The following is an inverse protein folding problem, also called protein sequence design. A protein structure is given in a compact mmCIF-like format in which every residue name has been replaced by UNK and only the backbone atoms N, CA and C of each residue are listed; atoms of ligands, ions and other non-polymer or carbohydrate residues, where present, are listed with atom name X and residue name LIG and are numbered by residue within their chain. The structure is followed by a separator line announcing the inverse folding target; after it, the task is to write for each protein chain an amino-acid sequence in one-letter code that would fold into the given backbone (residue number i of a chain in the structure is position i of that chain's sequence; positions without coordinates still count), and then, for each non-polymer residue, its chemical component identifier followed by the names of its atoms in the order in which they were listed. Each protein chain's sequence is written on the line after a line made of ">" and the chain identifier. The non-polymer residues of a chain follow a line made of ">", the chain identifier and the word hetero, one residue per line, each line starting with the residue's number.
data_IF_489750034523
#
_entry.id   IF_489750034523
#
_cell.length_a   1.000
_cell.length_b   1.000
_cell.length_c   1.000
_cell.angle_alpha   90.00
_cell.angle_beta   90.00
_cell.angle_gamma   90.00
#
_symmetry.space_group_name_H-M   'P 1'
#
loop_
_entity.id
_entity.type
_entity.pdbx_description
1 polymer ?
#
# COMPACT_ATOMS: atom_id res chain seq x y z
N UNK A 1 31.52 -15.29 13.54
CA UNK A 1 30.74 -15.88 12.99
C UNK A 1 31.03 -15.88 11.07
N UNK A 2 31.83 -14.72 10.57
CA UNK A 2 32.91 -14.72 9.33
C UNK A 2 33.42 -16.22 8.62
N UNK A 3 33.69 -16.34 10.09
CA UNK A 3 35.07 -17.83 10.04
C UNK A 3 34.32 -18.71 10.04
N UNK A 4 33.03 -18.95 10.03
CA UNK A 4 32.26 -20.54 10.02
C UNK A 4 31.19 -20.00 9.26
N UNK A 5 30.75 -19.10 8.52
CA UNK A 5 29.91 -19.42 7.12
C UNK A 5 28.70 -19.30 7.62
N UNK A 6 28.70 -18.77 8.89
CA UNK A 6 27.22 -18.76 9.31
C UNK A 6 26.56 -17.71 9.52
N UNK A 7 26.77 -16.40 8.74
CA UNK A 7 26.13 -15.09 8.14
C UNK A 7 25.03 -15.40 7.37
N UNK A 8 23.82 -15.33 7.67
CA UNK A 8 22.42 -15.20 6.61
C UNK A 8 23.25 -14.35 5.54
N UNK A 9 23.00 -15.00 4.43
CA UNK A 9 23.56 -13.54 2.94
C UNK A 9 22.06 -13.22 2.86
N UNK A 10 21.84 -11.41 2.67
CA UNK A 10 20.68 -11.16 2.45
C UNK A 10 20.39 -10.84 0.60
N UNK A 11 19.92 -11.34 0.26
CA UNK A 11 19.14 -10.65 -1.37
C UNK A 11 19.48 -9.06 -1.50
N UNK A 12 20.38 -9.28 -2.81
CA UNK A 12 20.46 -7.93 -2.99
C UNK A 12 19.42 -7.78 -4.57
N UNK A 13 18.88 -6.52 -4.58
CA UNK A 13 18.35 -6.62 -5.86
C UNK A 13 18.92 -5.97 -6.68
N UNK A 14 18.74 -6.29 -8.20
CA UNK A 14 19.51 -5.41 -8.98
C UNK A 14 18.89 -3.91 -8.94
N UNK A 15 20.21 -3.68 -9.30
CA UNK A 15 20.47 -1.73 -9.27
C UNK A 15 19.51 -1.45 -10.79
N UNK A 16 18.72 -2.11 -11.58
CA UNK A 16 17.79 -1.56 -12.09
C UNK A 16 16.18 -1.77 -11.90
N UNK A 17 16.36 -2.74 -10.99
CA UNK A 17 14.76 -2.99 -10.35
C UNK A 17 14.67 -1.87 -9.17
N UNK A 18 15.55 -1.16 -8.94
CA UNK A 18 14.92 -0.75 -7.59
C UNK A 18 14.50 0.85 -7.43
N UNK A 19 14.75 1.50 -8.94
CA UNK A 19 14.05 2.69 -9.14
C UNK A 19 12.49 2.47 -9.07
N UNK A 20 11.91 1.64 -9.74
CA UNK A 20 10.64 1.07 -10.16
C UNK A 20 9.57 1.06 -8.67
N UNK A 21 10.48 -0.34 -8.08
CA UNK A 21 10.43 -0.67 -6.41
C UNK A 21 9.99 0.75 -5.92
N UNK A 22 10.90 1.43 -5.67
CA UNK A 22 10.80 2.99 -4.80
C UNK A 22 9.58 3.70 -5.36
N UNK A 23 9.65 3.75 -6.57
CA UNK A 23 8.48 4.61 -7.36
C UNK A 23 6.81 3.81 -6.59
N UNK A 24 7.24 2.46 -6.96
CA UNK A 24 5.77 2.37 -6.22
C UNK A 24 5.30 2.11 -4.56
N UNK A 25 6.47 1.90 -4.23
CA UNK A 25 6.30 2.26 -2.65
C UNK A 25 5.99 3.65 -2.14
N UNK A 26 6.70 5.11 -3.05
CA UNK A 26 6.21 6.18 -3.34
C UNK A 26 4.14 6.38 -3.42
N UNK A 27 4.11 5.41 -4.45
CA UNK A 27 2.87 5.84 -5.10
C UNK A 27 2.00 5.44 -3.95
N UNK A 28 1.98 4.22 -2.98
CA UNK A 28 1.73 3.63 -1.50
C UNK A 28 1.30 4.46 -0.96
N UNK A 29 2.89 5.44 -0.34
CA UNK A 29 3.06 5.81 0.59
C UNK A 29 1.56 6.93 0.14
N UNK A 30 1.84 7.81 -0.69
CA UNK A 30 0.73 8.96 -1.42
C UNK A 30 -1.18 8.07 -1.37
N UNK A 31 -1.06 7.28 -1.59
CA UNK A 31 -2.10 6.49 -1.03
C UNK A 31 -2.62 6.58 0.18
N UNK A 32 -1.84 5.45 1.32
CA UNK A 32 -1.70 6.08 2.49
C UNK A 32 -2.52 7.67 2.81
N UNK A 33 -1.50 8.77 2.27
CA UNK A 33 -1.77 9.95 3.01
C UNK A 33 -3.16 10.63 2.33
N UNK A 34 -3.70 10.31 1.27
CA UNK A 34 -4.64 10.63 0.79
C UNK A 34 -5.95 9.88 1.09
N UNK A 35 -5.69 8.86 1.96
CA UNK A 35 -6.97 8.00 2.62
C UNK A 35 -6.63 8.92 4.33
N UNK A 36 -5.98 8.74 4.52
CA UNK A 36 -5.92 9.68 6.04
C UNK A 36 -6.39 11.09 5.37
N UNK A 37 -6.21 11.99 4.78
CA UNK A 37 -7.11 13.49 4.32
C UNK A 37 -8.63 13.08 4.01
N UNK A 38 -8.87 11.94 3.26
CA UNK A 38 -10.05 11.39 3.02
C UNK A 38 -10.97 11.53 4.36
N UNK A 39 -10.43 10.40 5.40
CA UNK A 39 -11.10 10.20 6.57
C UNK A 39 -10.77 11.23 7.43
N UNK A 40 -9.98 12.23 7.20
CA UNK A 40 -10.26 13.58 8.06
C UNK A 40 -11.09 14.49 7.85
N UNK A 41 -11.63 14.53 6.33
CA UNK A 41 -12.75 15.43 5.89
C UNK A 41 -14.14 14.93 6.13
N UNK A 42 -14.35 13.55 5.92
CA UNK A 42 -15.42 12.82 6.45
C UNK A 42 -15.75 13.20 7.88
N UNK A 43 -14.81 12.95 8.56
CA UNK A 43 -15.12 13.17 9.74
C UNK A 43 -15.35 15.00 10.45
N UNK A 44 -14.77 15.86 9.43
CA UNK A 44 -15.19 17.19 9.98
C UNK A 44 -16.58 17.07 9.27
N UNK A 45 -16.84 16.73 8.20
CA UNK A 45 -18.43 16.87 7.47
C UNK A 45 -19.55 16.44 8.52
N UNK A 46 -19.44 15.04 8.87
CA UNK A 46 -20.23 14.20 9.66
C UNK A 46 -20.05 14.83 10.95
N UNK A 47 -19.57 15.17 11.64
CA UNK A 47 -19.92 16.46 12.68
C UNK A 47 -19.83 17.83 12.71
N UNK A 48 -20.19 17.86 12.08
CA UNK A 48 -20.63 19.53 11.78
C UNK A 48 -21.76 19.95 10.97
N UNK A 49 -21.87 18.91 9.84
CA UNK A 49 -23.39 18.65 8.67
C UNK A 49 -24.20 17.36 9.02
N UNK A 50 -23.81 16.51 10.17
CA UNK A 50 -24.51 15.17 9.77
C UNK A 50 -24.59 14.90 9.49
N UNK A 51 -23.78 14.52 7.59
CA UNK A 51 -24.17 14.32 7.06
C UNK A 51 -22.90 13.29 6.34
N UNK A 52 -22.91 11.71 6.19
CA UNK A 52 -21.84 10.77 6.01
C UNK A 52 -21.66 10.50 4.43
N UNK A 53 -20.22 11.06 4.13
CA UNK A 53 -20.33 10.84 2.58
C UNK A 53 -19.17 9.90 2.61
N UNK A 54 -19.33 8.83 1.60
CA UNK A 54 -18.58 8.14 1.30
C UNK A 54 -17.32 8.52 0.53
N UNK A 55 -16.04 7.69 0.91
CA UNK A 55 -14.49 8.17 0.21
C UNK A 55 -14.65 8.78 -1.54
N UNK A 56 -15.65 7.49 -2.20
CA UNK A 56 -15.59 8.47 -3.78
C UNK A 56 -16.44 9.25 -4.15
N UNK A 57 -17.39 9.87 -3.11
CA UNK A 57 -18.36 11.19 -3.40
C UNK A 57 -17.23 12.43 -3.33
N UNK A 58 -16.40 11.68 -2.27
CA UNK A 58 -15.35 13.07 -1.55
C UNK A 58 -14.17 13.50 -3.10
N UNK A 59 -13.81 12.07 -3.53
CA UNK A 59 -12.96 12.12 -4.63
C UNK A 59 -13.99 12.86 -5.74
N UNK A 60 -15.38 12.69 -5.91
CA UNK A 60 -15.78 13.32 -6.88
C UNK A 60 -16.53 14.47 -6.61
N UNK A 61 -16.74 15.38 -5.70
CA UNK A 61 -17.19 16.72 -5.76
C UNK A 61 -16.17 17.46 -5.85
N UNK A 62 -16.86 18.76 -6.40
CA UNK A 62 -15.52 19.81 -7.02
C UNK A 62 -14.87 20.36 -5.37
N UNK A 63 -14.20 21.28 -5.78
CA UNK A 63 -13.64 21.89 -4.26
C UNK A 63 -15.02 22.79 -3.88
N UNK A 64 -15.36 23.41 -4.90
CA UNK A 64 -16.39 24.68 -4.86
C UNK A 64 -17.72 24.11 -3.84
N UNK A 65 -18.10 22.59 -4.13
CA UNK A 65 -18.79 22.50 -3.26
C UNK A 65 -18.74 21.92 -1.71
N UNK A 66 -17.07 21.85 -1.59
CA UNK A 66 -17.07 21.18 0.14
C UNK A 66 -16.84 22.72 0.81
N UNK A 67 -16.74 23.66 0.31
CA UNK A 67 -16.68 24.96 1.10
C UNK A 67 -18.38 25.25 1.46
N UNK A 68 -19.06 25.28 0.96
CA UNK A 68 -20.59 25.57 1.04
C UNK A 68 -20.98 24.63 2.27
N UNK A 69 -20.42 23.26 2.18
CA UNK A 69 -21.43 22.44 2.99
C UNK A 69 -20.86 22.41 4.55
N UNK A 70 -19.74 23.48 4.69
CA UNK A 70 -19.19 24.18 5.80
C UNK A 70 -18.98 25.37 6.07
N UNK A 71 -20.04 26.50 4.87
CA UNK A 71 -19.94 27.57 5.27
C UNK A 71 -20.95 28.31 6.56
N UNK A 72 -21.14 27.45 7.45
CA UNK A 72 -21.69 27.69 8.80
C UNK A 72 -20.30 28.51 9.82
N UNK A 73 -19.42 28.24 9.37
CA UNK A 73 -18.19 28.75 9.78
C UNK A 73 -16.69 28.64 9.01
N UNK A 74 -16.21 29.42 9.43
CA UNK A 74 -15.48 29.96 8.25
C UNK A 74 -13.50 29.34 8.36
N UNK A 75 -13.85 28.96 9.72
CA UNK A 75 -12.31 28.12 9.57
C UNK A 75 -12.71 26.27 9.46
N UNK A 76 -13.90 26.18 9.50
CA UNK A 76 -13.87 24.40 9.09
C UNK A 76 -14.34 24.85 7.57
N UNK A 77 -14.33 25.90 6.63
CA UNK A 77 -14.80 26.23 5.31
C UNK A 77 -13.44 25.77 4.78
N UNK A 78 -12.27 26.81 5.78
CA UNK A 78 -11.14 26.58 5.26
C UNK A 78 -10.35 25.19 5.11
N UNK A 79 -10.72 24.78 6.38
CA UNK A 79 -10.11 23.12 7.01
C UNK A 79 -10.56 22.55 5.55
N UNK A 80 -11.82 22.37 5.41
CA UNK A 80 -12.73 21.55 4.03
C UNK A 80 -11.95 21.94 2.73
N UNK A 81 -11.91 23.04 2.53
CA UNK A 81 -10.89 23.70 1.42
C UNK A 81 -9.82 22.55 1.36
N UNK A 82 -8.88 23.13 2.18
CA UNK A 82 -7.51 22.56 2.25
C UNK A 82 -7.17 21.37 2.31
N UNK A 83 -8.07 20.66 2.61
CA UNK A 83 -8.40 19.24 2.76
C UNK A 83 -8.77 18.15 1.16
N UNK A 84 -9.66 18.96 0.77
CA UNK A 84 -10.09 18.85 -0.55
C UNK A 84 -9.17 18.97 -1.59
N UNK A 85 -8.48 20.26 -1.35
CA UNK A 85 -7.21 20.60 -2.38
C UNK A 85 -5.93 19.14 -2.52
N UNK A 86 -5.83 19.03 -0.93
CA UNK A 86 -4.24 17.70 -0.69
C UNK A 86 -5.28 16.58 -1.44
N UNK A 87 -6.40 16.12 -1.25
CA UNK A 87 -6.93 14.70 -1.58
C UNK A 87 -6.75 15.02 -3.50
N UNK A 88 -6.56 16.45 -4.27
CA UNK A 88 -7.18 16.57 -5.81
C UNK A 88 -5.65 16.36 -6.17
N UNK A 89 -4.63 16.43 -5.57
CA UNK A 89 -3.19 17.08 -5.58
C UNK A 89 -2.65 15.60 -5.21
N UNK A 90 -2.91 14.97 -4.79
CA UNK A 90 -2.16 13.41 -4.23
C UNK A 90 -3.04 12.37 -5.38
N UNK A 91 -3.97 12.93 -5.73
CA UNK A 91 -4.74 11.95 -6.40
C UNK A 91 -4.18 12.05 -7.87
N UNK A 92 -3.88 13.42 -8.66
CA UNK A 92 -3.01 13.76 -9.63
C UNK A 92 -1.62 12.90 -10.01
N UNK A 93 -0.78 13.10 -8.38
CA UNK A 93 0.48 12.37 -8.36
C UNK A 93 0.58 11.02 -8.47
N UNK A 94 -0.79 10.13 -7.50
CA UNK A 94 -1.02 8.82 -7.64
C UNK A 94 -0.86 8.36 -9.17
N UNK A 95 -2.04 9.19 -9.87
CA UNK A 95 -2.23 8.88 -11.01
C UNK A 95 -1.19 9.03 -12.21
N UNK A 96 0.10 10.25 -12.29
CA UNK A 96 1.32 10.44 -13.18
C UNK A 96 1.92 9.30 -12.82
N UNK A 97 2.72 8.68 -11.08
CA UNK A 97 3.18 7.45 -10.68
C UNK A 97 2.39 6.20 -11.51
N UNK A 98 1.10 5.84 -11.86
CA UNK A 98 0.74 4.90 -12.34
C UNK A 98 0.98 4.40 -13.54
N UNK A 99 0.50 5.85 -14.34
CA UNK A 99 0.72 6.05 -15.90
C UNK A 99 2.31 5.71 -16.56
N UNK A 100 3.13 6.37 -15.26
CA UNK A 100 4.35 6.36 -15.78
C UNK A 100 4.89 4.81 -15.54
N UNK A 101 4.75 4.02 -14.62
CA UNK A 101 4.52 2.60 -14.45
C UNK A 101 4.38 1.92 -15.84
N UNK A 102 2.92 1.79 -16.10
CA UNK A 102 2.42 1.55 -16.89
C UNK A 102 3.10 1.65 -18.12
N UNK A 103 3.45 2.53 -18.88
CA UNK A 103 4.67 2.86 -20.39
C UNK A 103 5.61 2.37 -20.05
N UNK A 104 6.38 1.88 -18.86
CA UNK A 104 7.67 1.09 -18.56
C UNK A 104 7.45 -0.43 -18.66
N UNK A 105 6.59 -0.79 -18.72
CA UNK A 105 6.17 -2.21 -18.20
C UNK A 105 6.50 -3.27 -19.54
N UNK A 106 7.64 -3.73 -19.74
CA UNK A 106 7.75 -4.80 -20.39
C UNK A 106 7.29 -5.85 -20.09
N UNK A 107 6.20 -6.55 -20.29
CA UNK A 107 5.30 -7.54 -19.58
C UNK A 107 6.53 -8.51 -19.69
N UNK A 108 6.42 -9.53 -18.45
CA UNK A 108 7.44 -10.59 -18.48
C UNK A 108 6.60 -11.65 -18.23
N UNK A 109 6.33 -13.17 -19.09
CA UNK A 109 5.17 -13.99 -18.70
C UNK A 109 4.70 -14.29 -17.15
N UNK A 110 5.68 -13.86 -16.07
CA UNK A 110 5.16 -14.21 -14.30
C UNK A 110 4.55 -12.89 -14.14
N UNK A 111 4.03 -12.04 -15.16
CA UNK A 111 3.51 -10.83 -14.41
C UNK A 111 2.07 -11.47 -15.22
N UNK A 112 1.79 -11.52 -15.77
CA UNK A 112 0.71 -12.56 -16.70
C UNK A 112 0.21 -13.24 -16.32
N UNK A 113 0.52 -14.11 -15.31
CA UNK A 113 0.59 -15.18 -14.58
C UNK A 113 -0.20 -14.60 -13.23
N UNK A 114 0.34 -13.60 -12.60
CA UNK A 114 -0.26 -12.84 -11.36
C UNK A 114 -1.59 -12.25 -11.98
N UNK A 115 -1.60 -11.40 -13.16
CA UNK A 115 -2.78 -10.71 -13.43
C UNK A 115 -4.12 -11.51 -13.30
N UNK A 116 -3.84 -13.29 -13.83
CA UNK A 116 -4.83 -14.51 -13.95
C UNK A 116 -5.73 -14.59 -12.60
N UNK A 117 -4.38 -14.31 -11.19
CA UNK A 117 -5.58 -14.22 -10.16
C UNK A 117 -6.13 -13.27 -9.95
N UNK A 118 -7.86 -13.68 -9.50
CA UNK A 118 -9.07 -12.62 -8.96
C UNK A 118 -8.65 -11.92 -7.66
N UNK A 119 -8.76 -10.77 -7.85
CA UNK A 119 -8.30 -9.83 -6.81
C UNK A 119 -6.49 -9.23 -7.05
N UNK A 120 -5.58 -9.62 -7.94
CA UNK A 120 -4.54 -9.02 -8.20
C UNK A 120 -4.49 -8.39 -9.34
N UNK A 121 -4.73 -6.87 -9.03
CA UNK A 121 -4.99 -5.79 -10.33
C UNK A 121 -3.22 -5.64 -10.97
N UNK A 122 -3.26 -4.76 -12.05
CA UNK A 122 -1.97 -4.15 -11.94
C UNK A 122 -0.61 -3.89 -11.12
N UNK A 123 -0.93 -3.03 -10.33
CA UNK A 123 -0.20 -2.51 -9.46
C UNK A 123 0.03 -3.28 -8.05
N UNK A 124 -0.75 -4.35 -8.42
CA UNK A 124 -0.60 -5.53 -7.12
C UNK A 124 0.74 -6.38 -7.40
N UNK A 125 0.01 -6.45 -9.02
CA UNK A 125 0.54 -7.88 -9.78
C UNK A 125 2.41 -7.39 -9.36
N UNK A 126 2.35 -5.79 -9.93
CA UNK A 126 3.88 -5.42 -10.12
C UNK A 126 4.81 -5.48 -8.70
N UNK A 127 3.72 -5.19 -7.97
CA UNK A 127 4.46 -5.20 -6.57
C UNK A 127 5.16 -6.23 -6.19
N UNK A 128 3.85 -7.30 -6.58
CA UNK A 128 4.44 -8.65 -5.55
C UNK A 128 5.23 -9.36 -6.63
N UNK A 129 5.54 -8.88 -8.44
CA UNK A 129 6.70 -9.40 -8.59
C UNK A 129 7.92 -9.14 -8.71
N UNK A 130 8.20 -7.40 -8.02
CA UNK A 130 9.20 -6.76 -7.54
C UNK A 130 9.95 -6.63 -6.47
N UNK A 131 8.88 -6.80 -5.84
CA UNK A 131 9.19 -7.04 -4.03
C UNK A 131 9.55 -8.52 -4.04
N UNK A 132 9.07 -9.50 -4.83
CA UNK A 132 9.07 -11.12 -4.75
C UNK A 132 11.07 -11.12 -5.36
N UNK A 133 11.21 -10.92 -6.42
CA UNK A 133 12.54 -10.88 -7.38
C UNK A 133 11.97 -12.53 -7.73
N UNK A 134 13.15 -12.82 -8.02
CA UNK A 134 13.57 -14.43 -8.35
C UNK A 134 12.76 -15.50 -7.43
N UNK A 135 11.55 -16.03 -7.42
CA UNK A 135 11.12 -16.92 -6.77
C UNK A 135 11.95 -17.78 -6.65
N UNK A 136 13.20 -18.29 -6.92
CA UNK A 136 13.92 -19.78 -6.80
C UNK A 136 14.39 -19.29 -5.48
N UNK A 137 14.81 -18.18 -5.35
CA UNK A 137 15.70 -18.03 -3.81
C UNK A 137 15.17 -18.33 -2.80
N UNK A 138 13.57 -18.59 -2.92
CA UNK A 138 13.12 -19.34 -1.58
C UNK A 138 12.91 -20.94 -1.77
N UNK A 139 13.35 -21.82 -0.66
CA UNK A 139 13.41 -22.80 -0.58
C UNK A 139 12.42 -23.75 -0.49
N UNK A 140 10.97 -23.31 -0.11
CA UNK A 140 9.66 -23.63 -0.27
C UNK A 140 8.48 -22.51 -0.47
N UNK A 141 7.60 -23.14 -0.54
CA UNK A 141 6.23 -22.06 -0.53
C UNK A 141 6.13 -21.16 1.27
N UNK A 142 6.53 -22.36 2.29
CA UNK A 142 6.96 -21.59 3.43
C UNK A 142 7.58 -20.51 3.68
N UNK A 143 9.06 -20.41 3.84
CA UNK A 143 9.53 -19.55 3.44
C UNK A 143 9.47 -18.25 2.68
N UNK A 144 8.56 -18.66 1.63
CA UNK A 144 8.20 -17.27 1.19
C UNK A 144 7.08 -17.33 1.96
N UNK A 145 5.93 -17.51 1.91
CA UNK A 145 4.78 -16.82 3.27
C UNK A 145 5.36 -16.15 4.41
N UNK A 146 6.72 -16.81 4.91
CA UNK A 146 7.10 -16.41 6.20
C UNK A 146 7.61 -15.10 5.82
N UNK A 147 8.57 -14.29 4.39
CA UNK A 147 9.23 -13.21 3.83
C UNK A 147 8.00 -12.85 3.54
N UNK A 148 6.64 -12.95 3.34
CA UNK A 148 5.37 -12.01 3.10
C UNK A 148 5.40 -11.43 4.32
N UNK A 149 5.21 -12.09 5.51
CA UNK A 149 4.92 -11.40 6.42
C UNK A 149 2.99 -12.43 6.78
N UNK A 150 2.56 -13.54 6.23
CA UNK A 150 1.84 -14.17 5.99
C UNK A 150 1.53 -14.77 6.89
N UNK A 151 2.42 -15.19 7.35
CA UNK A 151 1.93 -16.37 8.92
C UNK A 151 2.59 -15.94 10.14
N UNK A 152 1.68 -16.76 11.01
CA UNK A 152 1.70 -15.84 12.48
C UNK A 152 2.70 -16.66 13.24
N UNK A 153 3.78 -16.01 13.49
CA UNK A 153 4.98 -16.30 14.33
C UNK A 153 4.38 -16.24 15.95
N UNK A 154 3.98 -17.23 16.54
CA UNK A 154 4.14 -17.29 18.14
C UNK A 154 5.27 -17.87 18.96
N UNK A 155 6.10 -17.05 19.86
CA UNK A 155 6.72 -17.26 20.62
C UNK A 155 6.39 -18.08 22.00
N UNK A 156 6.48 -19.49 22.16
CA UNK A 156 6.11 -20.19 22.92
C UNK A 156 7.02 -20.94 24.07
N UNK A 157 7.48 -20.58 25.16
CA UNK A 157 8.54 -21.16 26.34
C UNK A 157 7.44 -21.59 27.18
N UNK A 158 7.92 -23.16 27.29
CA UNK A 158 6.79 -23.97 28.57
C UNK A 158 5.29 -23.44 28.46
N UNK A 159 5.22 -23.84 27.16
CA UNK A 159 3.52 -24.01 26.94
C UNK A 159 2.96 -22.29 27.41
N UNK A 160 3.75 -21.76 27.58
CA UNK A 160 3.30 -20.04 28.07
C UNK A 160 3.84 -19.19 26.39
N UNK A 161 2.72 -18.36 26.02
CA UNK A 161 2.85 -17.55 24.97
C UNK A 161 3.57 -16.35 25.14
N UNK A 162 4.71 -16.24 24.95
CA UNK A 162 5.93 -15.12 25.33
C UNK A 162 6.02 -13.58 24.41
N UNK A 163 5.18 -13.67 23.50
CA UNK A 163 4.94 -13.12 22.71
C UNK A 163 4.66 -12.95 21.48
N UNK A 164 3.97 -11.67 20.80
CA UNK A 164 3.78 -11.78 19.49
C UNK A 164 5.21 -11.89 18.57
N UNK A 165 5.62 -12.93 17.31
CA UNK A 165 6.14 -12.43 16.62
C UNK A 165 6.73 -11.40 16.11
N UNK A 166 7.88 -11.40 15.60
CA UNK A 166 8.58 -9.96 15.00
C UNK A 166 8.09 -9.06 13.77
N UNK A 167 7.49 -8.69 14.04
CA UNK A 167 6.90 -7.68 12.94
C UNK A 167 7.41 -6.96 11.81
N UNK A 168 8.80 -6.88 12.53
CA UNK A 168 9.91 -6.16 11.90
C UNK A 168 10.26 -6.96 10.08
N UNK A 169 10.31 -8.18 10.50
CA UNK A 169 11.23 -9.26 9.95
C UNK A 169 10.36 -9.49 8.52
N UNK A 170 10.77 -9.51 7.20
CA UNK A 170 9.94 -9.78 5.90
C UNK A 170 9.55 -8.80 5.35
N UNK A 171 8.86 -8.94 4.26
CA UNK A 171 8.78 -7.49 3.07
C UNK A 171 7.18 -7.15 3.47
N UNK A 172 7.04 -5.66 4.31
CA UNK A 172 5.78 -5.61 4.59
C UNK A 172 4.76 -5.06 3.34
N UNK A 173 5.83 -4.75 2.07
CA UNK A 173 4.81 -4.28 0.74
C UNK A 173 3.88 -5.47 0.39
N UNK A 174 5.24 -6.77 0.79
CA UNK A 174 4.09 -8.15 0.15
C UNK A 174 3.19 -8.38 0.99
N UNK A 175 3.01 -8.20 2.33
CA UNK A 175 2.08 -8.47 3.52
C UNK A 175 0.69 -7.18 2.65
N UNK A 176 1.31 -6.21 2.96
CA UNK A 176 -0.01 -5.40 2.15
C UNK A 176 -0.68 -5.87 0.55
N UNK A 177 -0.13 -6.16 0.17
CA UNK A 177 -0.19 -6.43 -1.64
C UNK A 177 -1.32 -7.80 -1.42
N UNK A 178 -0.73 -8.33 -0.56
CA UNK A 178 -1.48 -10.08 -0.54
C UNK A 178 -2.32 -9.10 0.45
N UNK A 179 -2.39 -9.31 1.18
CA UNK A 179 -3.83 -8.61 2.26
C UNK A 179 -5.27 -7.80 1.25
N UNK A 180 -4.54 -7.10 -0.03
CA UNK A 180 -5.78 -6.30 -0.62
C UNK A 180 -5.97 -7.07 -1.32
N UNK A 181 -5.20 -8.13 -2.76
CA UNK A 181 -5.75 -9.39 -3.52
C UNK A 181 -6.90 -10.00 -2.51
N UNK A 182 -6.36 -10.42 -1.14
CA UNK A 182 -7.43 -10.97 -1.02
C UNK A 182 -8.58 -10.54 -0.08
N UNK A 183 -8.87 -9.13 -0.33
CA UNK A 183 -10.07 -8.00 0.28
C UNK A 183 -11.49 -8.60 -0.86
N UNK A 184 -12.05 -9.16 -0.40
CA UNK A 184 -13.41 -9.49 -1.41
C UNK A 184 -13.49 -7.84 -2.05
N UNK A 185 -13.78 -7.53 -3.29
CA UNK A 185 -14.59 -6.15 -4.00
C UNK A 185 -15.53 -6.54 -3.27
#
# INVERSE_FOLDING_TARGET
>A
MLRLDILPEGYIYPKEERPIRDLLRKRRHLVALRTSMLISLQNIITRNCGITMKSRDIKRIREDRVSPLLAGNEDLALAGKVSKESIDFLTRQIRSIETFVDRKLELNDGYQELLSVPGIGKILGLTIMLETGPVERFQNVGNYASYCRLVSSRWTSNDKTKGKGNKKNGNKYLSWAFSEAADPV
#
